data_IF_918961554801
#
_entry.id   IF_918961554801
#
_cell.length_a   1.000
_cell.length_b   1.000
_cell.length_c   1.000
_cell.angle_alpha   90.00
_cell.angle_beta   90.00
_cell.angle_gamma   90.00
#
_symmetry.space_group_name_H-M   'P 1'
#
loop_
_entity.id
_entity.type
_entity.pdbx_description
1 polymer ?
#
# COMPACT_ATOMS: atom_id res chain seq x y z
N UNK A 1 -24.82 -12.82 -5.66
CA UNK A 1 -24.64 -11.39 -4.09
C UNK A 1 -25.31 -12.37 -2.75
N UNK A 2 -24.94 -12.02 -1.86
CA UNK A 2 -24.98 -12.25 -0.76
C UNK A 2 -26.13 -11.02 0.18
N UNK A 3 -27.36 -11.64 0.22
CA UNK A 3 -28.33 -10.17 0.56
C UNK A 3 -28.52 -10.73 2.39
N UNK A 4 -28.51 -9.60 3.06
CA UNK A 4 -28.36 -10.02 4.47
C UNK A 4 -29.36 -8.72 5.24
N UNK A 5 -30.71 -9.67 5.51
CA UNK A 5 -31.54 -8.48 6.36
C UNK A 5 -31.60 -9.03 7.91
N UNK A 6 -32.18 -7.82 8.39
CA UNK A 6 -32.22 -7.64 10.25
C UNK A 6 -33.30 -8.92 10.50
N UNK A 7 -33.88 -9.25 9.64
CA UNK A 7 -34.82 -10.15 9.89
C UNK A 7 -34.48 -11.41 9.60
N UNK A 8 -33.45 -11.39 8.94
CA UNK A 8 -33.34 -13.18 8.70
C UNK A 8 -32.49 -13.79 10.33
N UNK A 9 -33.23 -14.87 10.39
CA UNK A 9 -32.70 -15.73 11.58
C UNK A 9 -31.32 -15.90 12.13
N UNK A 10 -30.54 -16.25 10.64
CA UNK A 10 -29.51 -16.38 10.43
C UNK A 10 -28.52 -15.22 10.52
N UNK A 11 -28.81 -13.58 10.49
CA UNK A 11 -28.56 -12.99 9.96
C UNK A 11 -27.02 -12.54 10.69
N UNK A 12 -26.66 -12.94 12.30
CA UNK A 12 -25.31 -12.77 12.59
C UNK A 12 -24.51 -13.51 12.35
N UNK A 13 -24.67 -14.60 12.24
CA UNK A 13 -24.01 -15.91 11.26
C UNK A 13 -23.74 -15.11 9.94
N UNK A 14 -24.45 -14.78 9.07
CA UNK A 14 -24.02 -14.43 8.23
C UNK A 14 -23.41 -13.03 7.38
N UNK A 15 -23.40 -12.31 9.24
CA UNK A 15 -22.52 -10.89 9.00
C UNK A 15 -21.24 -11.74 10.02
N UNK A 16 -20.75 -12.67 10.31
CA UNK A 16 -19.57 -13.24 10.49
C UNK A 16 -18.64 -14.00 9.68
N UNK A 17 -19.83 -14.55 8.24
CA UNK A 17 -19.16 -14.92 7.39
C UNK A 17 -18.56 -13.66 6.47
N UNK A 18 -19.44 -12.52 6.17
CA UNK A 18 -19.05 -10.94 5.56
C UNK A 18 -18.06 -10.75 5.86
N UNK A 19 -17.37 -10.91 7.37
CA UNK A 19 -16.49 -10.05 8.08
C UNK A 19 -15.23 -11.31 8.17
N UNK A 20 -15.12 -12.50 7.93
CA UNK A 20 -14.50 -13.56 7.61
C UNK A 20 -13.08 -13.04 6.94
N UNK A 21 -11.95 -12.95 7.55
CA UNK A 21 -11.12 -12.61 6.54
C UNK A 21 -10.42 -13.14 5.42
N UNK A 22 -9.87 -12.74 4.74
CA UNK A 22 -9.26 -13.85 3.13
C UNK A 22 -8.05 -14.44 3.74
N UNK A 23 -7.62 -15.02 3.86
CA UNK A 23 -6.26 -16.17 4.07
C UNK A 23 -5.32 -15.13 2.98
N UNK A 24 -4.28 -14.75 3.82
CA UNK A 24 -3.30 -14.14 2.87
C UNK A 24 -2.05 -15.39 2.85
N UNK A 25 -2.05 -16.22 3.82
CA UNK A 25 -1.53 -17.23 3.75
C UNK A 25 -1.71 -18.16 3.40
N UNK A 26 -1.34 -18.54 2.16
CA UNK A 26 -1.51 -20.66 1.31
C UNK A 26 -0.50 -20.95 1.02
N UNK A 27 -0.21 -22.20 2.04
CA UNK A 27 1.10 -23.01 2.07
C UNK A 27 1.75 -23.26 0.62
N UNK A 28 1.17 -23.38 -0.27
CA UNK A 28 1.07 -24.02 -1.76
C UNK A 28 1.36 -22.58 -2.40
N UNK A 29 1.34 -21.19 -2.47
CA UNK A 29 1.88 -20.52 -2.96
C UNK A 29 3.12 -19.96 -2.26
N UNK A 30 3.63 -20.16 -0.72
CA UNK A 30 4.42 -20.20 -0.41
C UNK A 30 5.48 -20.95 -0.50
N UNK A 31 5.67 -21.64 -0.39
CA UNK A 31 6.40 -22.89 -0.89
C UNK A 31 7.19 -22.52 -2.62
N UNK A 32 5.91 -22.53 -3.69
CA UNK A 32 6.46 -21.65 -4.91
C UNK A 32 7.18 -20.77 -4.48
N UNK A 33 7.10 -19.89 -3.85
CA UNK A 33 7.56 -18.54 -3.96
C UNK A 33 8.76 -18.65 -3.40
N UNK A 34 8.98 -19.87 -1.81
CA UNK A 34 10.09 -20.12 -1.69
C UNK A 34 11.46 -20.04 -2.79
N UNK A 35 10.29 -21.32 -3.90
CA UNK A 35 11.73 -22.16 -4.94
C UNK A 35 12.36 -21.08 -5.54
N UNK A 36 10.81 -20.17 -5.92
CA UNK A 36 11.40 -18.72 -6.95
C UNK A 36 12.60 -17.88 -6.53
N UNK A 37 12.64 -17.87 -4.85
CA UNK A 37 13.20 -16.81 -4.43
C UNK A 37 14.63 -17.60 -4.29
N UNK A 38 14.84 -18.72 -3.83
CA UNK A 38 16.46 -19.44 -3.72
C UNK A 38 17.05 -19.77 -5.34
N UNK A 39 16.13 -19.77 -6.54
CA UNK A 39 16.57 -19.91 -8.00
C UNK A 39 16.95 -18.42 -8.09
N UNK A 40 16.35 -17.24 -7.45
CA UNK A 40 16.87 -15.59 -7.84
C UNK A 40 18.36 -15.49 -7.73
N UNK A 41 18.29 -15.89 -6.21
CA UNK A 41 19.32 -15.58 -5.31
C UNK A 41 20.51 -16.74 -5.90
N UNK A 42 20.46 -17.68 -6.38
CA UNK A 42 21.55 -18.54 -6.69
C UNK A 42 21.43 -18.44 -8.23
N UNK A 43 20.88 -18.30 -9.01
CA UNK A 43 21.79 -17.64 -10.71
C UNK A 43 21.49 -16.80 -11.17
N UNK A 44 21.15 -15.34 -10.60
CA UNK A 44 20.63 -13.74 -10.90
C UNK A 44 19.56 -13.89 -11.75
N UNK A 45 20.50 -13.05 -13.00
CA UNK A 45 19.58 -12.60 -14.03
C UNK A 45 19.21 -14.13 -15.27
N UNK A 46 19.75 -14.89 -14.84
CA UNK A 46 19.62 -16.07 -15.73
C UNK A 46 18.08 -17.21 -15.01
N UNK A 47 17.93 -16.79 -13.81
CA UNK A 47 16.40 -16.92 -13.17
C UNK A 47 15.30 -15.99 -13.32
N UNK A 48 15.39 -14.96 -13.91
CA UNK A 48 14.81 -13.86 -13.97
C UNK A 48 14.26 -13.81 -15.33
N UNK A 49 15.64 -14.34 -16.73
CA UNK A 49 15.01 -14.86 -17.83
C UNK A 49 14.00 -15.67 -17.69
N UNK A 50 14.70 -17.00 -17.59
CA UNK A 50 13.58 -18.47 -17.39
C UNK A 50 12.28 -17.97 -16.88
N UNK A 51 12.37 -17.63 -15.61
CA UNK A 51 10.54 -16.48 -15.30
C UNK A 51 9.77 -15.87 -15.56
N UNK A 52 10.78 -14.64 -16.64
CA UNK A 52 9.96 -14.07 -17.53
C UNK A 52 9.30 -14.84 -18.62
N UNK A 53 10.10 -15.95 -18.94
CA UNK A 53 9.37 -16.20 -20.21
C UNK A 53 8.71 -17.37 -19.80
N UNK A 54 8.51 -18.46 -18.57
CA UNK A 54 7.88 -19.00 -18.18
C UNK A 54 6.70 -18.42 -17.80
N UNK A 55 6.20 -16.92 -16.86
CA UNK A 55 5.03 -16.33 -16.47
C UNK A 55 4.75 -15.45 -17.32
N UNK A 56 5.35 -14.59 -17.93
CA UNK A 56 4.61 -13.61 -19.01
C UNK A 56 4.90 -13.90 -20.30
N UNK A 57 5.52 -14.99 -21.02
CA UNK A 57 5.96 -15.62 -22.10
C UNK A 57 6.84 -14.56 -23.00
N UNK A 58 7.13 -13.92 -22.61
CA UNK A 58 8.40 -13.12 -23.09
C UNK A 58 9.68 -13.72 -22.98
N UNK A 59 10.55 -14.15 -24.27
CA UNK A 59 11.61 -14.58 -24.32
C UNK A 59 13.04 -13.30 -24.41
N UNK A 60 13.58 -12.78 -22.98
CA UNK A 60 14.42 -11.78 -22.97
C UNK A 60 15.73 -12.44 -23.01
N UNK A 61 16.53 -11.55 -22.87
CA UNK A 61 18.40 -11.87 -22.83
C UNK A 61 18.04 -11.00 -21.46
N UNK A 62 19.87 -10.91 -20.70
CA UNK A 62 19.83 -10.05 -19.66
C UNK A 62 20.00 -8.72 -19.97
N UNK A 63 20.43 -8.21 -21.13
CA UNK A 63 20.56 -7.06 -21.52
C UNK A 63 19.52 -6.39 -21.83
N UNK A 64 18.31 -6.88 -22.24
CA UNK A 64 16.77 -6.60 -22.06
C UNK A 64 16.03 -6.11 -20.89
N UNK A 65 16.93 -6.74 -19.94
CA UNK A 65 16.02 -7.26 -18.63
C UNK A 65 15.97 -5.55 -18.35
N UNK A 66 16.58 -4.27 -18.14
CA UNK A 66 16.65 -3.01 -18.25
C UNK A 66 15.87 -2.45 -19.66
N UNK A 67 14.77 -1.31 -19.12
CA UNK A 67 14.42 -0.58 -19.74
C UNK A 67 15.52 0.51 -20.48
N UNK A 68 15.44 0.67 -21.43
CA UNK A 68 16.63 1.74 -22.15
C UNK A 68 16.13 3.33 -21.99
N UNK A 69 16.99 3.98 -21.92
CA UNK A 69 16.51 5.93 -21.95
C UNK A 69 15.71 6.07 -22.94
N UNK A 70 16.22 5.09 -24.75
CA UNK A 70 15.80 5.74 -25.59
C UNK A 70 14.02 5.05 -25.95
N UNK A 71 14.16 3.80 -24.93
CA UNK A 71 12.24 3.40 -24.51
C UNK A 71 11.85 4.36 -23.90
N UNK A 72 11.95 4.61 -23.06
CA UNK A 72 11.65 5.96 -22.00
C UNK A 72 11.29 7.09 -22.51
N UNK A 73 12.14 7.81 -23.94
CA UNK A 73 12.08 8.85 -24.67
C UNK A 73 10.99 8.50 -25.33
N UNK A 74 10.82 7.47 -25.89
CA UNK A 74 9.47 7.20 -27.27
C UNK A 74 8.40 6.55 -26.97
N UNK A 75 8.64 6.36 -25.19
CA UNK A 75 6.57 5.95 -24.54
C UNK A 75 6.46 7.79 -23.95
N UNK A 76 7.93 8.68 -23.16
CA UNK A 76 7.59 10.12 -23.54
C UNK A 76 7.27 10.67 -24.68
N UNK A 77 7.50 10.54 -25.89
CA UNK A 77 7.07 11.14 -27.04
C UNK A 77 5.58 10.67 -27.77
N UNK A 78 5.52 9.78 -27.65
CA UNK A 78 4.21 8.36 -27.91
C UNK A 78 2.85 8.81 -26.82
N UNK A 79 2.98 9.69 -26.00
CA UNK A 79 2.05 10.25 -24.70
C UNK A 79 1.24 11.13 -25.21
N UNK A 80 0.03 11.06 -25.54
CA UNK A 80 -0.85 12.21 -26.23
C UNK A 80 -1.27 13.01 -25.20
N UNK A 81 -2.07 14.05 -25.60
CA UNK A 81 -2.13 15.20 -24.62
C UNK A 81 -3.06 14.94 -22.82
N UNK A 82 -3.89 14.10 -23.53
CA UNK A 82 -5.07 13.73 -22.61
C UNK A 82 -4.27 12.77 -21.42
N UNK A 83 -3.54 11.49 -21.68
CA UNK A 83 -2.53 11.20 -21.01
C UNK A 83 -1.59 11.71 -20.07
N UNK A 84 -0.89 12.77 -20.66
CA UNK A 84 0.14 14.06 -20.26
C UNK A 84 -1.02 15.20 -19.10
N UNK A 85 -2.31 15.64 -19.38
CA UNK A 85 -2.98 16.22 -18.77
C UNK A 85 -3.26 15.34 -17.63
N UNK A 86 -3.60 14.27 -17.39
CA UNK A 86 -4.56 13.62 -16.57
C UNK A 86 -3.14 13.29 -15.59
N UNK A 87 -1.80 12.51 -15.84
CA UNK A 87 -1.00 12.08 -15.39
C UNK A 87 -0.08 13.37 -14.52
N UNK A 88 -0.03 14.38 -14.87
CA UNK A 88 0.46 15.70 -14.55
C UNK A 88 -0.14 16.44 -13.11
N UNK A 89 -1.33 16.05 -13.41
CA UNK A 89 -2.87 16.71 -12.25
C UNK A 89 -2.87 15.42 -11.72
N UNK A 90 -2.67 14.51 -11.84
CA UNK A 90 -2.82 13.60 -10.59
C UNK A 90 -1.44 13.20 -9.98
N UNK A 91 -0.57 13.69 -10.72
CA UNK A 91 0.95 13.44 -10.17
C UNK A 91 1.16 14.80 -9.26
N UNK A 92 0.27 15.91 -9.83
CA UNK A 92 1.02 17.50 -8.53
C UNK A 92 -0.45 16.94 -7.20
N UNK A 93 -1.19 16.91 -7.45
CA UNK A 93 -2.36 16.48 -6.38
C UNK A 93 -1.40 15.56 -5.45
N UNK A 94 -0.97 14.24 -5.80
CA UNK A 94 -0.62 13.57 -4.69
C UNK A 94 0.73 14.22 -4.19
N UNK A 95 1.56 14.53 -5.06
CA UNK A 95 2.92 15.71 -4.44
C UNK A 95 2.13 16.43 -3.30
N UNK A 96 1.56 17.32 -3.74
CA UNK A 96 0.74 18.19 -2.96
C UNK A 96 0.14 17.76 -1.33
N UNK A 97 -0.61 16.69 -1.37
CA UNK A 97 -0.71 16.09 -0.38
C UNK A 97 0.08 15.16 0.68
N UNK A 98 1.11 14.68 -0.09
CA UNK A 98 2.36 13.88 0.53
C UNK A 98 3.26 14.72 1.06
N UNK A 99 3.47 16.05 0.32
CA UNK A 99 4.40 17.48 1.06
C UNK A 99 3.49 17.15 2.77
N UNK A 100 2.53 17.15 2.89
CA UNK A 100 1.99 17.52 4.16
C UNK A 100 2.39 16.29 5.31
N UNK A 101 2.27 14.96 4.80
CA UNK A 101 2.89 14.08 5.92
C UNK A 101 4.04 14.07 5.78
N UNK A 102 4.78 14.39 5.09
CA UNK A 102 6.14 14.40 5.11
C UNK A 102 6.65 14.89 6.60
N UNK A 103 7.66 13.92 7.34
CA UNK A 103 8.16 14.09 8.38
C UNK A 103 9.55 15.06 8.47
N UNK A 104 9.47 16.01 8.93
CA UNK A 104 10.97 17.13 9.51
C UNK A 104 11.48 16.66 10.73
N UNK A 105 12.95 16.75 11.12
CA UNK A 105 13.74 16.91 11.61
C UNK A 105 13.04 18.24 13.30
N UNK A 106 13.72 17.33 14.22
CA UNK A 106 12.80 18.51 15.27
C UNK A 106 14.11 18.19 16.38
N UNK A 107 14.37 19.04 17.22
CA UNK A 107 15.18 18.58 18.29
C UNK A 107 14.34 19.43 19.90
N UNK A 108 14.62 18.70 21.02
CA UNK A 108 14.27 19.79 22.48
C UNK A 108 15.31 19.11 23.51
N UNK A 109 14.60 19.76 24.46
CA UNK A 109 15.55 19.57 26.01
C UNK A 109 14.79 18.81 26.21
N UNK A 110 15.40 17.66 27.08
CA UNK A 110 14.92 16.47 27.87
C UNK A 110 15.13 17.42 29.37
N UNK A 111 14.95 16.84 30.54
CA UNK A 111 14.91 17.20 31.72
C UNK A 111 15.65 17.26 32.57
N UNK A 112 17.08 16.55 31.87
CA UNK A 112 18.20 16.79 32.30
C UNK A 112 19.05 18.61 31.73
N UNK A 113 18.51 18.59 30.55
CA UNK A 113 18.50 20.09 29.77
C UNK A 113 19.91 19.71 28.47
N UNK A 114 19.43 18.14 27.91
CA UNK A 114 20.19 17.40 26.96
C UNK A 114 19.27 17.97 25.72
N UNK A 115 20.12 18.11 24.50
CA UNK A 115 19.26 17.92 23.73
C UNK A 115 19.11 16.40 23.26
N UNK A 116 17.98 16.17 22.62
CA UNK A 116 17.30 14.95 22.09
C UNK A 116 16.32 15.72 20.73
N UNK A 117 16.16 14.73 20.15
CA UNK A 117 15.49 14.55 18.51
C UNK A 117 15.44 13.76 17.65
N UNK A 118 14.58 13.57 16.60
CA UNK A 118 14.60 12.92 15.90
C UNK A 118 15.24 13.52 13.88
N UNK A 119 15.82 12.13 13.31
CA UNK A 119 16.50 13.08 11.94
C UNK A 119 15.31 12.37 10.83
N UNK A 120 14.88 12.53 9.61
CA UNK A 120 14.71 11.78 8.93
C UNK A 120 14.95 11.81 7.53
N UNK A 121 15.64 11.16 7.03
CA UNK A 121 16.80 11.03 6.19
C UNK A 121 15.91 10.03 4.48
N UNK A 122 15.82 10.27 3.63
CA UNK A 122 15.31 9.15 2.95
C UNK A 122 15.73 8.01 2.37
N UNK A 123 15.30 6.99 2.17
CA UNK A 123 16.07 5.75 1.98
C UNK A 123 17.11 6.13 0.50
N UNK A 124 17.78 5.66 0.46
CA UNK A 124 19.31 6.12 -0.75
C UNK A 124 18.59 5.36 -2.25
N UNK A 125 18.20 3.45 -2.02
CA UNK A 125 17.20 3.25 -2.93
C UNK A 125 16.39 2.42 -2.73
N UNK A 126 14.94 2.84 -3.18
CA UNK A 126 14.15 2.29 -2.79
C UNK A 126 13.52 1.33 -3.96
N UNK A 127 12.58 0.36 -3.85
CA UNK A 127 12.16 -0.79 -5.14
C UNK A 127 10.62 0.16 -5.08
N UNK A 128 10.16 -0.15 -6.34
CA UNK A 128 8.05 0.14 -6.60
C UNK A 128 8.35 -1.18 -7.01
N UNK A 129 7.43 -2.04 -7.02
CA UNK A 129 6.70 -3.12 -7.48
C UNK A 129 5.26 -3.01 -8.20
N UNK A 130 5.02 -2.51 -9.71
CA UNK A 130 4.09 -2.37 -10.20
C UNK A 130 3.39 -3.14 -10.53
N UNK A 131 2.35 -3.69 -10.74
CA UNK A 131 1.42 -5.20 -11.26
C UNK A 131 1.39 -5.36 -12.75
N UNK A 132 1.48 -6.02 -13.26
CA UNK A 132 0.72 -5.58 -15.08
C UNK A 132 -0.67 -6.63 -14.48
N UNK A 133 -0.99 -7.52 -15.97
CA UNK A 133 -1.83 -8.57 -15.84
C UNK A 133 -3.24 -7.82 -16.72
N UNK A 134 -4.36 -7.84 -15.96
CA UNK A 134 -5.18 -7.45 -16.82
C UNK A 134 -5.68 -6.33 -17.77
N UNK A 135 -4.92 -4.99 -16.53
CA UNK A 135 -4.53 -3.83 -17.01
C UNK A 135 -3.65 -3.17 -16.76
N UNK A 136 -2.98 -2.16 -17.08
CA UNK A 136 -1.71 -1.56 -16.85
C UNK A 136 -2.25 -0.53 -16.06
N UNK A 137 -1.79 -0.35 -14.75
CA UNK A 137 -1.64 0.14 -13.94
C UNK A 137 -0.91 1.56 -13.56
N UNK A 138 -0.91 2.93 -14.36
CA UNK A 138 -0.49 3.66 -14.54
C UNK A 138 -0.87 4.53 -13.17
N UNK A 139 -1.44 4.59 -12.41
CA UNK A 139 -1.82 5.05 -11.43
C UNK A 139 -0.86 4.58 -10.43
N UNK A 140 -0.73 3.40 -10.44
CA UNK A 140 0.13 2.74 -9.35
C UNK A 140 1.29 2.80 -9.37
N UNK A 141 2.00 3.55 -10.57
CA UNK A 141 3.31 3.84 -10.85
C UNK A 141 3.39 5.75 -10.07
N UNK A 142 2.04 5.86 -10.35
CA UNK A 142 2.23 7.68 -9.50
C UNK A 142 2.15 7.73 -8.06
N UNK A 143 1.15 7.13 -7.60
CA UNK A 143 0.61 6.66 -6.21
C UNK A 143 1.85 5.79 -5.49
N UNK A 144 2.40 5.59 -5.89
CA UNK A 144 4.11 5.19 -5.55
C UNK A 144 5.16 5.90 -5.56
N UNK A 145 5.60 5.92 -6.88
CA UNK A 145 6.67 6.43 -7.70
C UNK A 145 6.74 8.60 -7.17
N UNK A 146 5.76 8.79 -7.00
CA UNK A 146 5.75 10.04 -6.94
C UNK A 146 6.04 10.09 -4.94
N UNK A 147 5.27 9.82 -4.50
CA UNK A 147 6.00 9.54 -2.59
C UNK A 147 7.46 9.29 -2.67
N UNK A 148 7.98 8.46 -3.16
CA UNK A 148 9.54 8.24 -3.06
C UNK A 148 10.11 9.53 -3.87
N UNK A 149 9.81 10.31 -4.75
CA UNK A 149 10.57 11.53 -4.92
C UNK A 149 9.82 12.63 -4.04
N UNK A 150 8.89 12.63 -3.49
CA UNK A 150 8.30 13.55 -2.70
C UNK A 150 9.39 13.68 -1.16
N UNK A 151 10.13 12.84 -0.59
CA UNK A 151 10.45 11.88 0.69
C UNK A 151 11.97 12.23 0.19
N UNK A 152 12.38 12.49 -0.95
CA UNK A 152 13.71 12.38 -1.62
C UNK A 152 14.65 11.53 -2.09
N UNK A 153 14.22 10.56 -2.14
CA UNK A 153 14.91 9.64 -2.49
C UNK A 153 15.66 9.41 -3.86
N UNK A 154 17.00 9.31 -3.55
CA UNK A 154 18.09 9.54 -4.88
C UNK A 154 17.58 8.52 -6.04
N UNK A 155 17.80 7.10 -5.73
CA UNK A 155 17.26 5.99 -6.71
C UNK A 155 16.21 5.55 -6.29
N UNK A 156 15.24 5.41 -7.62
CA UNK A 156 13.86 4.62 -7.77
C UNK A 156 13.69 3.74 -8.86
N UNK A 157 13.61 2.80 -8.15
CA UNK A 157 13.69 1.62 -8.85
C UNK A 157 12.28 0.75 -9.06
N UNK A 158 12.16 0.45 -10.57
CA UNK A 158 10.26 -0.04 -10.56
C UNK A 158 10.81 -1.48 -11.32
N UNK A 159 10.19 -2.28 -10.30
CA UNK A 159 10.48 -3.90 -11.58
C UNK A 159 8.58 -3.82 -11.87
N UNK A 160 8.48 -4.19 -13.18
CA UNK A 160 6.74 -4.70 -13.64
C UNK A 160 7.05 -5.66 -14.49
N UNK A 161 6.17 -6.53 -15.12
CA UNK A 161 6.12 -7.51 -15.78
C UNK A 161 5.97 -7.02 -16.98
N UNK A 162 6.73 -7.45 -17.99
CA UNK A 162 6.41 -6.94 -19.61
C UNK A 162 5.27 -8.04 -20.64
N UNK A 163 4.60 -7.33 -21.59
CA UNK A 163 4.18 -8.34 -22.92
C UNK A 163 4.75 -9.67 -23.08
N UNK A 164 4.77 -10.24 -23.92
CA UNK A 164 5.18 -11.45 -24.76
C UNK A 164 6.29 -10.99 -25.45
N UNK A 165 5.59 -10.25 -25.90
CA UNK A 165 6.98 -9.31 -26.98
C UNK A 165 7.79 -8.31 -26.07
N UNK A 166 7.79 -8.57 -25.13
CA UNK A 166 8.96 -8.13 -24.17
C UNK A 166 8.85 -6.90 -23.93
N UNK A 167 7.82 -5.87 -24.56
CA UNK A 167 6.83 -4.20 -24.62
C UNK A 167 6.96 -4.26 -23.05
N UNK A 168 6.82 -2.90 -22.46
CA UNK A 168 6.04 -2.38 -21.63
C UNK A 168 5.08 -1.49 -22.30
N UNK A 169 3.99 -1.85 -21.27
CA UNK A 169 2.93 -0.33 -21.89
C UNK A 169 3.37 1.00 -22.20
N UNK A 170 3.10 1.68 -22.96
CA UNK A 170 3.45 2.80 -23.09
C UNK A 170 2.99 4.26 -22.10
N UNK A 171 2.24 4.19 -21.83
CA UNK A 171 1.47 4.60 -20.64
C UNK A 171 2.03 4.78 -19.47
N UNK A 172 1.85 3.09 -18.83
CA UNK A 172 2.88 3.05 -17.49
C UNK A 172 4.34 3.32 -17.98
N UNK A 173 4.76 3.16 -18.98
CA UNK A 173 6.03 4.14 -18.86
C UNK A 173 6.34 5.21 -18.70
N UNK A 174 5.59 6.21 -19.64
CA UNK A 174 5.23 7.58 -19.57
C UNK A 174 5.33 7.87 -18.29
N UNK A 175 4.69 7.44 -17.43
CA UNK A 175 3.95 7.53 -15.86
C UNK A 175 5.16 7.54 -15.25
N UNK A 176 6.00 6.52 -15.12
CA UNK A 176 7.05 5.98 -14.27
C UNK A 176 8.45 6.84 -14.45
N UNK A 177 8.35 7.46 -15.57
CA UNK A 177 9.17 7.83 -15.96
C UNK A 177 9.26 9.41 -15.38
N UNK A 178 7.75 10.05 -15.89
CA UNK A 178 7.25 11.24 -15.28
C UNK A 178 7.20 11.41 -13.75
N UNK A 179 6.54 10.22 -13.27
CA UNK A 179 6.79 10.76 -11.58
C UNK A 179 8.47 10.76 -11.38
N UNK A 180 9.34 9.87 -11.88
CA UNK A 180 10.08 10.09 -11.23
C UNK A 180 11.39 9.02 -11.40
N UNK A 181 10.98 7.54 -12.14
CA UNK A 181 11.81 6.24 -11.53
C UNK A 181 13.32 6.63 -12.27
N UNK A 182 14.44 6.19 -11.64
CA UNK A 182 15.27 6.27 -12.09
C UNK A 182 16.31 5.04 -12.79
N UNK A 183 15.88 3.93 -12.74
CA UNK A 183 15.72 2.86 -13.43
C UNK A 183 13.84 2.23 -13.37
N UNK A 184 14.07 1.60 -14.62
CA UNK A 184 12.97 0.43 -14.88
C UNK A 184 13.09 -0.73 -15.33
N UNK A 185 12.95 -1.88 -14.94
CA UNK A 185 13.29 -2.85 -14.85
C UNK A 185 11.62 -4.07 -15.53
N UNK A 186 12.31 -4.96 -16.77
CA UNK A 186 10.87 -5.53 -17.05
C UNK A 186 10.88 -7.00 -16.35
N UNK A 187 10.70 -7.24 -15.34
CA UNK A 187 10.23 -8.39 -14.57
C UNK A 187 9.23 -8.04 -13.55
N UNK A 188 8.52 -9.11 -13.59
CA UNK A 188 7.36 -9.15 -13.14
C UNK A 188 7.49 -10.10 -11.82
N UNK A 189 6.44 -10.45 -11.20
CA UNK A 189 6.01 -11.49 -10.40
C UNK A 189 6.75 -11.17 -8.74
N UNK A 190 6.91 -12.90 -7.94
CA UNK A 190 8.04 -13.02 -7.05
C UNK A 190 9.69 -12.67 -7.55
N UNK A 191 9.80 -12.78 -8.80
CA UNK A 191 11.15 -12.63 -8.51
C UNK A 191 11.86 -11.78 -8.93
N UNK A 192 10.60 -10.93 -9.04
CA UNK A 192 10.84 -9.05 -9.31
C UNK A 192 11.26 -8.76 -7.63
N UNK A 193 10.58 -9.18 -6.67
CA UNK A 193 10.52 -9.04 -5.50
C UNK A 193 12.66 -9.48 -4.94
N UNK A 194 12.57 -10.76 -5.45
CA UNK A 194 13.83 -11.68 -4.93
C UNK A 194 14.79 -10.57 -5.59
N UNK A 195 14.99 -9.86 -6.89
CA UNK A 195 15.54 -9.25 -7.41
C UNK A 195 15.91 -8.21 -6.86
N UNK A 196 14.99 -7.36 -6.50
CA UNK A 196 15.11 -6.07 -5.48
C UNK A 196 15.97 -6.48 -4.29
N UNK A 197 15.69 -7.33 -3.60
CA UNK A 197 16.28 -7.70 -2.03
C UNK A 197 17.73 -8.29 -2.41
N UNK A 198 17.65 -9.25 -3.04
CA UNK A 198 19.23 -9.91 -2.84
C UNK A 198 20.18 -9.10 -4.61
N UNK A 199 19.61 -8.23 -4.99
CA UNK A 199 20.38 -7.83 -5.92
C UNK A 199 20.56 -9.18 -7.47
N UNK A 200 20.77 -8.92 -8.34
CA UNK A 200 21.28 -9.90 -9.54
C UNK A 200 22.50 -9.10 -10.01
N UNK A 201 22.63 -9.14 -11.33
CA UNK A 201 23.99 -8.72 -12.41
C UNK A 201 23.47 -7.25 -13.14
N UNK A 202 22.22 -7.61 -13.45
CA UNK A 202 21.66 -5.92 -13.95
C UNK A 202 20.72 -5.20 -12.53
N UNK A 203 20.28 -6.12 -11.69
CA UNK A 203 19.40 -5.34 -10.64
C UNK A 203 20.11 -4.90 -9.22
N UNK A 204 20.86 -4.00 -8.76
CA UNK A 204 21.51 -3.55 -7.51
C UNK A 204 20.25 -3.69 -7.01
N UNK A 205 20.35 -4.34 -5.00
CA UNK A 205 19.52 -4.50 -4.17
C UNK A 205 19.03 -3.15 -3.70
N UNK A 206 17.90 -2.70 -3.08
CA UNK A 206 17.18 -1.66 -2.24
C UNK A 206 16.98 -2.05 -0.92
N UNK A 207 16.96 -0.78 -0.61
CA UNK A 207 17.02 -1.19 1.10
C UNK A 207 15.46 -0.78 1.98
N UNK A 208 14.20 -1.11 0.59
CA UNK A 208 12.40 -0.93 0.65
C UNK A 208 12.24 -1.72 -0.10
N UNK A 209 11.27 -1.97 -0.38
CA UNK A 209 10.21 -2.55 -1.50
C UNK A 209 8.84 -2.04 -1.00
N UNK A 210 8.52 -1.62 -2.37
CA UNK A 210 7.03 -0.77 -2.15
C UNK A 210 6.21 -1.29 -3.38
N UNK A 211 4.76 -1.07 -3.19
CA UNK A 211 3.58 -1.77 -4.74
C UNK A 211 2.91 -2.59 -4.12
N UNK A 212 2.08 -2.83 -4.65
CA UNK A 212 0.77 -3.98 -4.43
C UNK A 212 1.40 -5.09 -5.50
N UNK A 213 0.78 -6.36 -5.02
CA UNK A 213 0.91 -7.41 -6.22
C UNK A 213 -0.02 -8.73 -6.02
N UNK A 214 0.01 -9.66 -6.59
CA UNK A 214 -1.03 -10.63 -6.56
C UNK A 214 -0.10 -11.67 -5.15
N UNK A 215 -0.92 -12.73 -5.03
CA UNK A 215 -0.91 -13.65 -3.69
C UNK A 215 1.59 -14.00 -3.75
N UNK A 216 1.69 -14.02 -4.95
CA UNK A 216 3.10 -14.61 -4.80
C UNK A 216 4.27 -13.02 -4.83
N UNK A 217 3.70 -12.02 -5.04
CA UNK A 217 4.76 -10.81 -4.94
C UNK A 217 4.15 -10.57 -3.29
N UNK A 218 3.05 -10.72 -2.99
CA UNK A 218 2.76 -10.72 -1.52
C UNK A 218 3.51 -11.98 -0.65
N UNK A 219 3.57 -12.99 -1.02
CA UNK A 219 4.44 -14.04 -0.02
C UNK A 219 6.23 -13.69 -0.39
N UNK A 220 6.20 -13.41 -1.19
CA UNK A 220 7.76 -12.91 -1.50
C UNK A 220 8.13 -11.58 -0.60
N UNK A 221 7.57 -10.63 -0.25
CA UNK A 221 7.40 -9.56 0.72
C UNK A 221 7.60 -10.11 1.90
N UNK A 222 6.64 -11.15 2.77
CA UNK A 222 6.45 -11.64 3.53
C UNK A 222 7.67 -12.24 3.59
N UNK A 223 7.93 -13.17 2.66
CA UNK A 223 9.26 -14.13 3.43
C UNK A 223 10.39 -13.26 3.47
N UNK A 224 10.84 -12.47 2.78
CA UNK A 224 11.83 -11.86 2.37
C UNK A 224 11.58 -10.45 3.84
N UNK A 225 10.82 -10.03 4.35
CA UNK A 225 10.79 -9.27 5.35
C UNK A 225 11.92 -9.50 6.33
N UNK A 226 12.99 -8.58 6.59
CA UNK A 226 13.78 -8.81 7.95
C UNK A 226 15.41 -9.14 6.85
N UNK A 227 15.25 -9.24 5.68
CA UNK A 227 16.46 -8.77 4.55
C UNK A 227 16.30 -7.92 4.20
N UNK A 228 14.86 -6.80 4.21
CA UNK A 228 15.05 -5.59 3.52
C UNK A 228 13.67 -5.31 3.85
N UNK A 229 12.89 -4.37 4.71
CA UNK A 229 11.98 -3.41 4.75
C UNK A 229 10.52 -3.87 3.41
N UNK A 230 9.49 -3.37 3.71
CA UNK A 230 8.53 -3.21 3.35
C UNK A 230 7.62 -2.82 4.12
N UNK A 231 6.29 -2.22 2.92
CA UNK A 231 5.34 -1.19 2.60
C UNK A 231 4.21 -1.93 3.54
N UNK A 232 3.00 -2.74 2.46
CA UNK A 232 2.14 -3.51 3.13
C UNK A 232 2.13 -4.82 2.42
N UNK A 233 1.11 -6.02 2.83
CA UNK A 233 1.14 -7.17 2.08
C UNK A 233 -0.68 -6.93 1.47
N UNK A 234 -1.02 -6.26 0.48
CA UNK A 234 -2.37 -6.30 0.01
C UNK A 234 -2.77 -7.33 -0.36
N UNK A 235 -3.92 -7.69 0.30
CA UNK A 235 -4.56 -8.93 -0.57
C UNK A 235 -5.74 -8.04 -1.64
N UNK A 236 -6.35 -8.62 -2.34
CA UNK A 236 -7.86 -8.40 -3.38
C UNK A 236 -8.30 -7.20 -2.37
N UNK A 237 -8.47 -6.14 -3.76
CA UNK A 237 -9.20 -4.91 -3.15
C UNK A 237 -10.06 -4.86 -2.63
N UNK A 238 -10.56 -3.84 -1.95
CA UNK A 238 -12.15 -4.32 -1.07
C UNK A 238 -13.08 -3.21 -1.00
N UNK A 239 -14.62 -2.64 -1.07
CA UNK A 239 -15.09 -1.44 -0.83
C UNK A 239 -15.92 -2.05 0.20
N UNK A 240 -15.87 -0.86 1.14
CA UNK A 240 -17.43 -1.07 1.89
C UNK A 240 -18.66 0.55 1.70
N UNK A 241 -19.52 0.34 0.70
CA UNK A 241 -20.37 1.58 1.11
C UNK A 241 -21.56 1.92 1.91
N UNK A 242 -21.47 2.69 2.91
CA UNK A 242 -22.32 2.75 4.07
C UNK A 242 -23.71 4.00 3.49
N UNK A 243 -24.78 3.57 3.18
CA UNK A 243 -25.69 3.97 2.63
C UNK A 243 -26.90 4.40 3.47
N UNK A 244 -27.19 5.57 3.32
CA UNK A 244 -28.69 5.49 4.51
C UNK A 244 -30.05 5.88 3.10
N UNK A 245 -30.95 6.10 3.40
CA UNK A 245 -32.00 6.41 2.40
C UNK A 245 -32.02 7.67 1.72
N UNK A 246 -30.79 8.55 2.18
CA UNK A 246 -30.59 9.54 1.15
C UNK A 246 -29.63 9.44 0.23
N UNK A 247 -28.91 8.19 0.10
CA UNK A 247 -28.59 7.93 -1.10
C UNK A 247 -28.91 8.00 -2.52
N UNK A 248 -28.48 8.26 -3.18
CA UNK A 248 -28.73 7.42 -4.89
C UNK A 248 -28.58 6.07 -4.99
N UNK A 249 -29.46 5.17 -4.75
CA UNK A 249 -29.13 3.80 -5.53
C UNK A 249 -28.44 3.52 -6.68
N UNK A 250 -28.33 4.68 -7.56
CA UNK A 250 -27.52 4.79 -9.14
C UNK A 250 -25.90 4.48 -8.84
N UNK A 251 -25.53 5.84 -7.59
CA UNK A 251 -23.87 5.74 -7.98
C UNK A 251 -23.65 4.66 -6.32
N UNK A 252 -24.63 4.45 -5.47
CA UNK A 252 -23.96 3.37 -4.85
C UNK A 252 -23.92 1.74 -5.74
N UNK A 253 -24.61 1.61 -6.48
CA UNK A 253 -24.75 0.35 -7.05
C UNK A 253 -23.28 0.70 -8.29
N UNK A 254 -23.12 2.04 -9.02
CA UNK A 254 -22.00 2.23 -9.60
C UNK A 254 -20.50 1.74 -9.10
N UNK A 255 -20.44 2.48 -7.57
CA UNK A 255 -19.31 2.58 -6.77
C UNK A 255 -18.43 0.97 -6.37
N UNK A 256 -19.84 0.11 -6.04
CA UNK A 256 -19.77 -0.85 -6.09
C UNK A 256 -19.04 -2.15 -7.57
N UNK A 257 -20.22 -1.78 -8.15
CA UNK A 257 -19.60 -2.05 -10.03
C UNK A 257 -18.15 -1.83 -9.55
N UNK A 258 -18.02 -0.41 -9.64
CA UNK A 258 -16.40 -0.23 -9.94
C UNK A 258 -15.55 -0.54 -9.25
N UNK A 259 -15.55 -1.09 -8.21
CA UNK A 259 -15.01 -1.60 -7.35
C UNK A 259 -14.45 -3.54 -7.89
N UNK A 260 -15.51 -4.42 -8.07
CA UNK A 260 -15.60 -5.65 -8.66
C UNK A 260 -15.21 -5.80 -10.12
N UNK A 261 -14.26 -4.82 -10.76
CA UNK A 261 -14.37 -4.61 -12.01
C UNK A 261 -13.05 -4.84 -11.89
N UNK A 262 -12.07 -5.22 -10.57
CA UNK A 262 -9.99 -5.05 -10.80
C UNK A 262 -10.20 -6.65 -11.40
N UNK A 263 -10.54 -7.38 -11.45
CA UNK A 263 -10.14 -9.19 -12.00
C UNK A 263 -9.56 -9.85 -11.06
N UNK A 264 -9.73 -9.78 -10.23
CA UNK A 264 -9.04 -11.01 -9.74
C UNK A 264 -9.62 -11.80 -9.62
N UNK A 265 -11.04 -11.37 -9.62
CA UNK A 265 -12.14 -12.41 -9.18
C UNK A 265 -12.19 -12.92 -7.15
N UNK A 266 -11.62 -12.21 -6.55
CA UNK A 266 -11.12 -12.55 -5.11
C UNK A 266 -11.70 -10.62 -4.33
N UNK A 267 -12.07 -9.67 -5.57
CA UNK A 267 -12.64 -8.52 -4.44
C UNK A 267 -13.70 -8.68 -3.61
N UNK A 268 -13.96 -7.55 -2.39
CA UNK A 268 -14.51 -7.58 -1.54
C UNK A 268 -15.96 -6.51 -1.73
N UNK A 269 -16.57 -6.78 -1.49
CA UNK A 269 -17.59 -5.82 -1.88
C UNK A 269 -18.55 -5.52 -1.22
N UNK A 270 -18.93 -4.43 -0.28
CA UNK A 270 -20.13 -5.08 0.75
C UNK A 270 -21.14 -3.60 0.51
N UNK A 271 -22.14 -3.44 0.77
CA UNK A 271 -22.93 -2.35 0.96
C UNK A 271 -23.72 -2.64 2.82
N UNK A 272 -23.43 -1.74 3.10
CA UNK A 272 -24.15 -1.44 4.54
C UNK A 272 -25.18 -0.07 4.29
N UNK A 273 -26.31 -0.36 4.97
CA UNK A 273 -27.78 -0.14 4.99
C UNK A 273 -28.18 0.10 5.99
N UNK A 274 -29.15 0.91 6.57
CA UNK A 274 -30.51 1.00 7.29
C UNK A 274 -31.65 0.95 6.91
N UNK A 275 -31.80 0.45 5.41
CA UNK A 275 -32.83 1.20 4.59
C UNK A 275 -33.50 -0.36 4.14
N UNK A 276 -34.45 -0.78 4.40
CA UNK A 276 -34.68 -2.55 3.55
C UNK A 276 -34.84 -1.43 1.90
N UNK A 277 -35.74 -0.21 1.61
CA UNK A 277 -36.16 0.04 0.73
C UNK A 277 -34.51 0.51 -0.25
N UNK A 278 -33.36 0.94 0.57
CA UNK A 278 -32.32 1.36 -0.69
C UNK A 278 -31.75 0.11 -0.68
N UNK A 279 -31.77 -1.06 0.24
CA UNK A 279 -31.27 -2.22 -0.28
C UNK A 279 -31.48 -2.96 -1.81
N UNK A 280 -33.09 -2.76 -1.88
CA UNK A 280 -33.61 -3.53 -2.95
C UNK A 280 -33.46 -2.42 -4.18
N UNK A 281 -33.56 -1.21 -3.45
CA UNK A 281 -32.99 -0.11 -5.15
C UNK A 281 -31.77 0.01 -5.65
N UNK A 282 -31.00 -0.56 -4.96
CA UNK A 282 -28.95 -0.62 -5.22
C UNK A 282 -29.09 -2.28 -5.77
N UNK A 283 -29.93 -3.28 -5.19
CA UNK A 283 -29.87 -4.49 -6.08
C UNK A 283 -30.13 -4.61 -7.34
N UNK A 284 -31.48 -3.60 -7.86
CA UNK A 284 -31.72 -3.40 -8.63
C UNK A 284 -31.64 -2.36 -9.86
N UNK A 285 -30.64 -1.72 -9.25
CA UNK A 285 -29.28 -0.88 -10.10
C UNK A 285 -28.39 -1.29 -10.29
N UNK A 286 -28.05 -2.18 -9.50
CA UNK A 286 -26.88 -3.36 -9.96
C UNK A 286 -26.88 -3.90 -11.43
N UNK A 287 -28.02 -4.88 -11.21
CA UNK A 287 -28.93 -5.18 -12.47
C UNK A 287 -28.65 -4.71 -13.73
N UNK A 288 -29.49 -3.62 -13.46
CA UNK A 288 -29.57 -2.51 -14.72
C UNK A 288 -28.14 -2.05 -15.43
N UNK A 289 -27.16 -1.78 -14.18
CA UNK A 289 -25.48 -0.91 -14.92
C UNK A 289 -25.02 -1.90 -15.44
N UNK A 290 -24.95 -3.18 -14.73
CA UNK A 290 -24.07 -4.55 -15.14
C UNK A 290 -23.57 -5.13 -16.78
N UNK A 291 -25.41 -5.23 -17.98
CA UNK A 291 -25.09 -5.06 -18.94
C UNK A 291 -24.01 -4.11 -19.26
N UNK A 292 -24.28 -2.93 -19.28
CA UNK A 292 -23.47 -1.54 -20.26
C UNK A 292 -21.82 -1.57 -19.92
N UNK A 293 -21.38 -2.46 -18.84
CA UNK A 293 -20.01 -2.75 -18.73
C UNK A 293 -18.94 -3.58 -19.26
N UNK A 294 -17.85 -3.35 -19.71
CA UNK A 294 -16.98 -3.91 -20.89
C UNK A 294 -16.38 -5.30 -19.68
N UNK A 295 -16.21 -5.03 -18.66
CA UNK A 295 -15.52 -6.22 -17.59
C UNK A 295 -16.77 -7.25 -17.09
N UNK A 296 -17.80 -7.47 -17.65
CA UNK A 296 -19.16 -8.07 -16.74
C UNK A 296 -18.80 -9.48 -16.17
N UNK A 297 -18.16 -10.21 -16.83
CA UNK A 297 -17.76 -11.41 -16.45
C UNK A 297 -17.07 -11.51 -15.39
N UNK A 298 -15.83 -10.74 -14.97
CA UNK A 298 -15.20 -10.62 -14.28
C UNK A 298 -16.23 -9.85 -13.23
N UNK A 299 -16.76 -9.04 -13.02
CA UNK A 299 -17.35 -8.33 -12.00
C UNK A 299 -18.94 -9.47 -11.34
N UNK A 300 -19.45 -9.95 -12.70
CA UNK A 300 -20.27 -11.32 -12.31
C UNK A 300 -19.76 -12.38 -11.60
N UNK A 301 -18.60 -12.47 -11.64
CA UNK A 301 -18.17 -13.83 -10.57
C UNK A 301 -18.03 -12.87 -9.46
N UNK A 302 -17.50 -11.94 -9.00
CA UNK A 302 -17.13 -11.31 -8.06
C UNK A 302 -18.45 -10.94 -6.96
N UNK A 303 -19.98 -10.32 -8.08
CA UNK A 303 -20.69 -10.54 -7.42
C UNK A 303 -21.83 -11.82 -6.71
N UNK A 304 -21.27 -12.68 -7.38
CA UNK A 304 -22.12 -14.12 -6.87
C UNK A 304 -21.27 -14.44 -5.87
N UNK A 305 -20.15 -14.38 -5.70
CA UNK A 305 -18.99 -14.81 -4.61
C UNK A 305 -18.76 -14.00 -3.37
N UNK A 306 -18.46 -13.02 -3.45
CA UNK A 306 -18.01 -12.17 -2.75
C UNK A 306 -18.24 -10.40 -2.19
N UNK A 307 -19.99 -10.02 -2.69
CA UNK A 307 -20.57 -9.27 -2.67
C UNK A 307 -21.26 -9.56 -1.66
N UNK A 308 -21.63 -8.38 -0.93
CA UNK A 308 -22.30 -8.80 -0.14
C UNK A 308 -23.57 -7.20 0.57
N UNK A 309 -24.76 -7.06 0.39
CA UNK A 309 -25.70 -6.14 0.49
C UNK A 309 -26.43 -6.21 1.81
N UNK A 310 -26.24 -5.79 3.22
CA UNK A 310 -25.80 -5.91 4.31
C UNK A 310 -27.01 -4.75 4.65
N UNK A 311 -28.00 -5.18 5.14
CA UNK A 311 -29.05 -4.40 6.48
C UNK A 311 -28.84 -4.24 7.95
N UNK A 312 -29.02 -3.46 8.17
CA UNK A 312 -28.45 -3.21 9.70
C UNK A 312 -29.35 -2.20 10.03
N UNK A 313 -30.21 -2.69 11.96
CA UNK A 313 -30.99 -1.80 12.55
C UNK A 313 -30.71 -0.12 12.40
N UNK A 314 -29.63 0.03 12.59
CA UNK A 314 -29.33 1.41 12.68
C UNK A 314 -27.87 1.96 12.85
N UNK A 315 -27.50 2.81 12.40
CA UNK A 315 -26.15 3.62 12.33
C UNK A 315 -24.91 3.15 12.74
N UNK A 316 -25.24 2.88 14.67
CA UNK A 316 -24.42 1.94 15.43
C UNK A 316 -24.20 0.85 15.08
N UNK A 317 -24.57 0.06 14.59
CA UNK A 317 -24.59 -1.30 14.15
C UNK A 317 -23.99 -1.07 13.04
N UNK A 318 -24.56 -0.35 11.80
CA UNK A 318 -23.26 0.18 10.71
C UNK A 318 -21.38 0.58 11.02
N UNK A 319 -21.03 1.21 11.69
CA UNK A 319 -20.19 1.97 12.40
C UNK A 319 -19.35 0.68 13.22
N UNK A 320 -19.99 0.14 14.03
CA UNK A 320 -19.76 -1.31 14.67
C UNK A 320 -18.83 -2.67 13.65
N UNK A 321 -19.90 -2.84 12.66
CA UNK A 321 -19.68 -3.45 11.13
C UNK A 321 -18.36 -2.94 10.55
N UNK A 322 -18.76 -1.96 10.05
CA UNK A 322 -17.39 -1.05 9.49
C UNK A 322 -15.99 -1.28 10.52
N UNK A 323 -16.05 -1.16 11.46
CA UNK A 323 -14.81 -1.35 12.15
C UNK A 323 -14.33 -2.61 12.37
N UNK A 324 -14.92 -4.17 12.31
CA UNK A 324 -15.10 -5.13 12.22
C UNK A 324 -14.58 -5.48 10.84
N UNK A 325 -14.91 -5.04 9.90
CA UNK A 325 -14.62 -5.05 8.29
C UNK A 325 -13.42 -4.64 8.19
N UNK A 326 -13.19 -3.44 8.83
CA UNK A 326 -12.20 -2.82 8.49
C UNK A 326 -11.35 -2.42 7.26
N UNK A 327 -12.82 -2.12 6.21
CA UNK A 327 -12.06 -2.10 4.50
C UNK A 327 -11.22 -1.47 3.84
N UNK A 328 -10.99 -1.72 3.02
CA UNK A 328 -9.62 -0.61 2.24
C UNK A 328 -10.27 0.34 1.91
N UNK A 329 -11.24 0.81 1.72
CA UNK A 329 -12.46 1.85 1.01
C UNK A 329 -13.24 1.81 1.76
N UNK A 330 -13.55 3.19 2.28
CA UNK A 330 -14.94 3.19 3.05
C UNK A 330 -16.17 4.57 2.63
N UNK A 331 -16.98 4.07 1.41
CA UNK A 331 -17.32 5.28 1.32
C UNK A 331 -18.69 5.87 2.06
N UNK A 332 -18.93 7.15 2.31
CA UNK A 332 -20.27 7.23 3.50
C UNK A 332 -20.92 7.90 2.94
N UNK A 333 -22.05 7.58 2.38
CA UNK A 333 -23.52 8.34 1.29
C UNK A 333 -24.55 8.23 2.45
N UNK A 334 -24.48 8.95 3.61
CA UNK A 334 -25.50 9.49 4.54
C UNK A 334 -25.36 10.81 4.54
N UNK A 335 -26.83 11.27 5.20
CA UNK A 335 -27.21 12.83 5.13
C UNK A 335 -26.17 13.35 6.20
N UNK A 336 -25.00 12.66 7.17
CA UNK A 336 -24.52 13.84 7.83
C UNK A 336 -23.45 12.70 7.89
N UNK A 337 -21.93 12.80 6.48
CA UNK A 337 -21.57 11.73 6.96
C UNK A 337 -20.20 11.95 7.74
N UNK A 338 -19.90 13.27 7.89
CA UNK A 338 -18.71 14.29 8.58
C UNK A 338 -19.16 13.66 10.11
N UNK A 339 -20.00 13.51 10.72
CA UNK A 339 -20.39 12.85 11.91
C UNK A 339 -20.02 11.47 12.44
N UNK A 340 -19.93 10.57 11.25
CA UNK A 340 -19.42 9.29 11.52
C UNK A 340 -17.85 9.10 11.57
N UNK A 341 -16.98 10.07 10.88
CA UNK A 341 -15.50 9.89 10.85
C UNK A 341 -15.06 9.64 11.87
N UNK A 342 -15.18 10.29 13.23
CA UNK A 342 -14.54 10.09 14.28
C UNK A 342 -14.85 8.90 15.10
N UNK A 343 -15.88 8.33 15.02
CA UNK A 343 -16.29 6.82 15.52
C UNK A 343 -15.43 5.91 14.37
N UNK A 344 -15.09 5.80 12.91
CA UNK A 344 -14.55 4.92 12.23
C UNK A 344 -13.36 4.81 12.53
N UNK A 345 -12.47 3.55 13.23
CA UNK A 345 -11.35 3.80 13.68
C UNK A 345 -10.24 3.02 12.51
N UNK A 346 -10.78 2.11 11.54
CA UNK A 346 -10.34 1.29 11.47
C UNK A 346 -10.80 1.08 9.51
N UNK A 347 -10.31 1.88 8.70
CA UNK A 347 -10.20 2.00 7.28
C UNK A 347 -9.44 2.53 6.74
N UNK A 348 -8.85 1.73 5.74
CA UNK A 348 -7.62 2.21 4.60
C UNK A 348 -8.18 3.81 3.99
N UNK A 349 -8.78 3.96 3.63
CA UNK A 349 -9.45 5.61 3.11
C UNK A 349 -11.11 5.46 3.50
N UNK A 350 -11.41 6.81 4.00
CA UNK A 350 -12.98 7.83 4.23
C UNK A 350 -13.15 8.16 3.01
N UNK A 351 -14.31 8.57 2.08
CA UNK A 351 -14.81 8.91 1.46
C UNK A 351 -15.91 9.46 1.55
N UNK A 352 -16.16 10.74 1.86
CA UNK A 352 -17.72 11.12 2.26
C UNK A 352 -18.41 12.21 1.44
N UNK A 353 -19.99 11.61 1.64
CA UNK A 353 -20.94 11.86 0.70
C UNK A 353 -20.91 11.34 -0.65
N UNK A 354 -22.05 11.53 -1.39
CA UNK A 354 -22.21 11.17 -2.70
C UNK A 354 -21.62 11.94 -4.26
N UNK A 355 -20.78 12.96 -3.96
CA UNK A 355 -19.68 13.45 -4.70
C UNK A 355 -18.66 12.95 -4.31
N UNK A 356 -17.78 12.02 -3.91
CA UNK A 356 -16.80 10.88 -3.62
C UNK A 356 -16.76 9.78 -4.22
N UNK A 357 -16.88 9.32 -5.11
CA UNK A 357 -17.01 7.42 -5.35
C UNK A 357 -15.17 7.48 -5.30
N UNK A 358 -15.10 6.26 -4.47
CA UNK A 358 -14.14 6.00 -4.44
C UNK A 358 -12.51 5.96 -5.60
N UNK A 359 -13.08 5.78 -7.14
CA UNK A 359 -12.17 6.38 -7.96
C UNK A 359 -11.61 7.47 -7.89
N UNK A 360 -12.05 8.66 -7.68
CA UNK A 360 -11.18 9.42 -7.38
C UNK A 360 -10.19 9.38 -6.30
N UNK A 361 -10.26 8.70 -5.21
CA UNK A 361 -9.02 7.92 -4.88
C UNK A 361 -7.87 7.58 -5.74
N UNK A 362 -8.29 6.68 -6.30
CA UNK A 362 -7.46 5.90 -7.20
C UNK A 362 -6.90 6.57 -8.30
N UNK A 363 -7.29 7.59 -8.65
CA UNK A 363 -6.59 8.51 -9.73
C UNK A 363 -6.19 9.46 -9.44
N UNK A 364 -6.95 10.57 -9.08
CA UNK A 364 -6.37 12.02 -8.85
C UNK A 364 -6.52 12.95 -7.48
N UNK A 365 -7.12 12.12 -6.38
CA UNK A 365 -7.48 12.82 -5.30
C UNK A 365 -6.44 13.36 -4.49
N UNK A 366 -5.20 12.14 -4.73
CA UNK A 366 -3.75 12.50 -3.97
C UNK A 366 -3.50 11.84 -2.97
N UNK A 367 -4.66 11.54 -1.70
CA UNK A 367 -3.82 10.14 -1.24
C UNK A 367 -3.68 8.68 -1.89
N UNK A 368 -2.39 8.22 -1.54
CA UNK A 368 -2.03 6.90 -2.04
C UNK A 368 -3.47 5.97 -2.22
N UNK A 369 -3.53 5.27 -3.33
CA UNK A 369 -4.48 4.34 -2.99
C UNK A 369 -4.11 3.05 -2.50
N UNK A 370 -2.41 2.84 -2.43
CA UNK A 370 -2.02 1.54 -1.72
C UNK A 370 -2.47 1.46 -0.21
N UNK A 371 -3.75 0.63 -0.24
CA UNK A 371 -3.85 0.58 1.37
C UNK A 371 -4.22 -0.89 1.39
N UNK A 372 -4.36 -0.66 3.18
CA UNK A 372 -4.28 -2.23 4.16
C UNK A 372 -5.57 -3.18 3.20
N UNK A 373 -5.71 -4.09 2.62
CA UNK A 373 -6.88 -4.60 2.79
C UNK A 373 -7.25 -6.28 3.92
N UNK A 374 -8.00 -7.01 3.33
CA UNK A 374 -7.97 -8.04 4.43
C UNK A 374 -8.39 -7.59 6.21
N UNK A 375 -8.98 -6.76 6.14
CA UNK A 375 -8.93 -5.83 7.54
C UNK A 375 -7.48 -5.62 8.49
N UNK A 376 -6.47 -5.29 7.54
CA UNK A 376 -5.16 -5.20 8.20
C UNK A 376 -5.57 -3.56 8.40
N UNK A 377 -6.35 -2.90 8.08
CA UNK A 377 -6.51 -1.56 7.77
C UNK A 377 -7.28 -1.38 10.21
N UNK A 378 -7.07 -2.01 10.21
CA UNK A 378 -6.74 -2.41 11.90
C UNK A 378 -5.35 -1.53 13.01
N UNK A 379 -4.40 -2.58 11.92
CA UNK A 379 -2.95 -2.19 12.00
C UNK A 379 -1.65 -1.29 11.59
N UNK A 380 -2.83 -1.34 10.06
CA UNK A 380 -1.75 -0.35 9.03
C UNK A 380 -2.12 0.21 9.00
N UNK A 381 -1.59 1.38 8.45
CA UNK A 381 -1.54 2.57 7.48
C UNK A 381 -1.77 2.35 6.11
N UNK A 382 -2.39 3.23 5.03
CA UNK A 382 -2.49 3.44 4.06
C UNK A 382 -0.62 3.57 3.84
N UNK A 383 -0.13 3.84 2.34
CA UNK A 383 1.14 4.23 1.90
C UNK A 383 1.05 5.84 2.22
N UNK A 384 2.36 6.15 2.40
CA UNK A 384 2.30 7.53 3.22
C UNK A 384 3.90 7.67 2.79
N UNK A 385 4.07 8.95 2.28
CA UNK A 385 5.49 9.60 2.23
C UNK A 385 6.35 9.32 3.64
N UNK A 386 6.29 9.39 4.25
CA UNK A 386 6.66 8.87 5.95
C UNK A 386 7.59 7.56 5.84
N UNK A 387 6.67 7.01 5.20
CA UNK A 387 7.64 5.42 4.91
C UNK A 387 8.54 5.28 3.74
N UNK A 388 8.95 6.34 3.00
CA UNK A 388 9.85 6.37 2.43
C UNK A 388 11.21 7.01 3.01
N UNK A 389 10.62 7.23 4.28
CA UNK A 389 12.23 7.95 5.20
C UNK A 389 12.46 6.74 6.18
N UNK A 390 13.82 6.76 6.77
CA UNK A 390 14.47 6.43 7.90
C UNK A 390 14.06 7.68 9.22
N UNK A 391 13.84 7.03 9.97
CA UNK A 391 14.00 8.20 11.45
C UNK A 391 15.25 7.31 12.30
N UNK A 392 15.92 8.33 12.80
CA UNK A 392 17.17 8.64 13.23
C UNK A 392 16.60 8.99 14.90
N UNK A 393 17.30 8.45 15.85
CA UNK A 393 16.93 9.24 17.08
C UNK A 393 18.51 9.99 17.21
N UNK A 394 18.47 11.60 17.14
CA UNK A 394 19.85 12.24 17.80
C UNK A 394 19.76 12.54 19.28
N UNK A 395 21.27 12.07 20.32
CA UNK A 395 21.00 12.10 21.70
C UNK A 395 22.20 13.25 21.55
N UNK A 396 22.32 14.72 22.32
CA UNK A 396 23.60 15.18 23.34
C UNK A 396 23.88 15.81 24.15
N UNK A 397 24.28 15.28 24.64
CA UNK A 397 24.63 15.67 26.46
C UNK A 397 25.74 16.39 26.62
N UNK A 398 25.81 17.68 27.49
CA UNK A 398 26.61 18.03 27.86
C UNK A 398 27.21 17.25 28.90
N UNK A 399 28.26 18.25 29.95
CA UNK A 399 29.19 17.89 30.79
C UNK A 399 27.74 17.58 32.15
N UNK A 400 27.02 19.21 31.87
CA UNK A 400 26.08 19.78 33.36
C UNK A 400 24.72 18.82 33.33
N UNK A 401 24.49 17.98 31.43
CA UNK A 401 23.08 17.46 31.93
C UNK A 401 23.35 16.39 31.57
N UNK A 402 24.87 15.55 31.73
CA UNK A 402 25.10 14.16 31.82
C UNK A 402 25.23 13.93 33.74
N UNK A 403 25.61 15.15 34.41
CA UNK A 403 25.89 15.33 35.85
C UNK A 403 24.37 15.06 36.20
N UNK A 404 22.91 15.53 35.90
CA UNK A 404 21.73 15.49 36.49
C UNK A 404 21.40 14.08 36.00
N UNK A 405 21.73 13.22 35.00
CA UNK A 405 21.50 11.65 34.39
C UNK A 405 22.00 10.85 35.50
N UNK A 406 22.63 10.95 35.54
CA UNK A 406 24.28 9.93 36.49
C UNK A 406 23.36 9.34 37.50
N UNK A 407 23.15 9.76 38.53
CA UNK A 407 22.09 8.63 39.81
C UNK A 407 21.52 8.29 38.82
N UNK A 408 20.32 8.46 37.91
CA UNK A 408 19.21 7.80 37.29
C UNK A 408 19.84 6.40 36.66
N UNK A 409 21.37 6.65 35.79
CA UNK A 409 21.56 5.71 34.71
C UNK A 409 22.69 4.74 35.97
N UNK A 410 23.14 5.05 36.42
CA UNK A 410 24.23 4.26 38.03
C UNK A 410 23.04 3.15 38.53
N UNK A 411 21.79 3.76 39.16
CA UNK A 411 20.41 2.86 39.69
C UNK A 411 20.13 1.55 38.02
N UNK A 412 19.74 2.14 37.57
CA UNK A 412 19.60 1.30 36.38
C UNK A 412 20.36 0.35 36.10
N UNK A 413 21.48 0.74 35.62
CA UNK A 413 22.85 -0.39 35.87
C UNK A 413 23.22 -1.04 36.62
N UNK A 414 22.77 -0.48 38.22
CA UNK A 414 22.89 -1.31 39.54
C UNK A 414 22.01 -2.90 39.51
N UNK A 415 20.47 -2.07 38.97
CA UNK A 415 19.31 -2.97 38.98
C UNK A 415 19.30 -4.42 38.06
N UNK A 416 20.12 -3.62 36.93
CA UNK A 416 20.25 -4.83 35.63
C UNK A 416 21.88 -5.51 35.91
N UNK A 417 22.27 -5.26 36.50
CA UNK A 417 23.87 -5.99 36.90
C UNK A 417 24.28 -5.53 35.52
N UNK A 418 24.33 -4.32 35.22
CA UNK A 418 25.03 -3.91 34.20
C UNK A 418 26.23 -2.95 34.27
N UNK A 419 27.20 -3.37 35.03
CA UNK A 419 28.54 -1.91 35.84
C UNK A 419 29.12 -1.45 34.63
N UNK A 420 29.25 -2.33 33.65
CA UNK A 420 30.09 -1.27 32.18
C UNK A 420 29.52 0.30 31.66
N UNK A 421 27.98 -0.18 32.12
CA UNK A 421 26.84 1.22 31.18
C UNK A 421 27.00 1.91 32.48
N UNK A 422 27.04 1.71 34.07
CA UNK A 422 27.22 2.76 34.54
C UNK A 422 28.36 3.37 34.62
N UNK A 423 29.57 2.66 34.40
CA UNK A 423 30.67 2.87 34.08
C UNK A 423 31.03 3.85 32.84
N UNK A 424 30.36 3.40 31.70
CA UNK A 424 30.58 3.99 30.97
C UNK A 424 29.97 5.78 30.82
N UNK A 425 28.90 6.63 31.86
CA UNK A 425 28.62 7.55 32.47
C UNK A 425 29.48 8.32 32.94
N UNK A 426 29.38 7.39 34.21
CA UNK A 426 30.64 7.81 35.05
C UNK A 426 31.97 8.34 34.84
N UNK A 427 32.74 7.56 34.09
CA UNK A 427 34.15 8.02 33.77
C UNK A 427 33.93 9.59 32.71
N UNK A 428 32.95 9.85 32.02
CA UNK A 428 33.03 11.24 31.80
C UNK A 428 32.80 12.05 32.50
N UNK A 429 32.69 12.42 33.55
CA UNK A 429 32.64 13.38 34.49
C UNK A 429 34.28 13.25 35.23
N UNK A 430 35.42 12.00 34.96
CA UNK A 430 36.12 11.74 35.85
C UNK A 430 37.40 12.77 35.32
N UNK A 431 38.43 13.33 35.96
CA UNK A 431 39.42 14.14 35.54
C UNK A 431 40.06 13.67 34.87
N UNK A 432 40.45 13.92 33.53
CA UNK A 432 41.31 13.36 32.68
C UNK A 432 42.80 12.94 32.97
N UNK A 433 43.45 12.18 33.05
CA UNK A 433 44.86 11.59 33.70
C UNK A 433 45.38 12.55 33.20
N UNK A 434 46.44 13.63 34.13
CA UNK A 434 47.22 14.11 33.26
C UNK A 434 48.28 13.26 32.38
N UNK A 435 48.25 13.91 31.36
CA UNK A 435 49.28 13.19 30.18
C UNK A 435 50.57 12.86 31.02
N UNK A 436 50.74 11.22 30.33
CA UNK A 436 52.38 11.24 30.77
C UNK A 436 53.46 12.09 29.66
#
# INVERSE_FOLDING_TARGET
>A
MHIVRVSDADHDARLNQAAAASSLFDPVIEERTRTIIEAVRARGDAALVEFTQRFDGATLTPEQIPVTQAERMQASLMAGPDLRAAVAESAKNIASFSKRSRRRDWSAKNSHGAQVGEVFQPFQRVGVYIPGGTAPLVSTALMTITLAKVAGCPEIVVCTPCGKDGTLNPALLFAANFAGATEIYRVGGSQAIAAMVHGTETIRPVHKVFGPGNAYVVAAKRLLFGHVSVDLLPGPSETLVLADDSADPRFVAADLLAQAEHGSGHERVWMVTTSAAQLKAVEKEISRQLPTLNRREFIQKVLDTNTWLIQVRDLNAAVSLINRLAPEHCEIMTRNPKALVPRIHAAGAIFLGQGSPTVLGDYVAGPSHVLPTGGAGRSFAGLTVDQFQRRTSVVEYSKPALRKALKGVATFAGLEGLDGHGRSAAIRLEPQPKGR
#
